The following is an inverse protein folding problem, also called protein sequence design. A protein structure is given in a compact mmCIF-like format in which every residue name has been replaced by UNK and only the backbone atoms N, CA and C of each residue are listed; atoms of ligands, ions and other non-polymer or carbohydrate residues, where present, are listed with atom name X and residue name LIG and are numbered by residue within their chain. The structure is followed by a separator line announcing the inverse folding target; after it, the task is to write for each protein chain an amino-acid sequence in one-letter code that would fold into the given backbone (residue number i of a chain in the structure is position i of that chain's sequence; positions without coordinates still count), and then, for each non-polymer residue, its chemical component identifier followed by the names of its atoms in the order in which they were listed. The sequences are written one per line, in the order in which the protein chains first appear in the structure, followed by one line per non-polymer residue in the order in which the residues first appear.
data_IF_245324689658
#
_entry.id   IF_245324689658
#
_cell.length_a   1.000
_cell.length_b   1.000
_cell.length_c   1.000
_cell.angle_alpha   90.00
_cell.angle_beta   90.00
_cell.angle_gamma   90.00
#
_symmetry.space_group_name_H-M   'P 1'
#
loop_
_entity.id
_entity.type
_entity.pdbx_description
1 polymer ?
#
# COMPACT_ATOMS: atom_id res chain seq x y z
N UNK A 1 -29.39 72.86 74.29
CA UNK A 1 -28.68 72.06 74.63
C UNK A 1 -28.47 71.05 72.93
N UNK A 2 -29.77 71.03 72.15
CA UNK A 2 -29.63 70.33 71.04
C UNK A 2 -29.33 70.63 69.76
N UNK A 3 -28.56 72.59 69.55
CA UNK A 3 -27.79 72.59 68.02
C UNK A 3 -26.61 72.17 68.38
N UNK A 4 -25.95 71.71 69.52
CA UNK A 4 -24.44 71.61 69.49
C UNK A 4 -24.66 69.84 69.06
N UNK A 5 -25.24 69.18 69.72
CA UNK A 5 -25.64 67.58 68.87
C UNK A 5 -25.82 67.49 67.87
N UNK A 6 -26.42 68.34 67.45
CA UNK A 6 -26.99 68.24 66.00
C UNK A 6 -25.73 68.06 64.68
N UNK A 7 -25.07 69.71 65.09
CA UNK A 7 -23.93 70.60 64.41
C UNK A 7 -22.70 68.78 64.19
N UNK A 8 -22.26 68.42 65.49
CA UNK A 8 -21.08 67.45 65.88
C UNK A 8 -22.15 66.10 64.61
N UNK A 9 -23.20 65.57 65.17
CA UNK A 9 -23.84 64.66 64.25
C UNK A 9 -23.19 65.14 62.30
N UNK A 10 -23.74 66.19 61.97
CA UNK A 10 -23.91 66.15 60.40
C UNK A 10 -22.34 66.33 60.34
N UNK A 11 -21.30 66.81 60.88
CA UNK A 11 -19.72 67.20 60.25
C UNK A 11 -19.40 65.60 60.44
N UNK A 12 -19.60 64.79 61.59
CA UNK A 12 -19.56 63.16 61.22
C UNK A 12 -19.73 62.11 60.39
N UNK A 13 -21.25 62.45 59.92
CA UNK A 13 -22.10 61.94 58.62
C UNK A 13 -20.92 62.50 57.49
N UNK A 14 -20.67 63.96 57.12
CA UNK A 14 -19.94 64.21 56.27
C UNK A 14 -18.68 63.49 56.47
N UNK A 15 -18.23 63.45 57.44
CA UNK A 15 -16.67 62.83 57.47
C UNK A 15 -16.86 61.80 56.47
N UNK A 16 -17.66 61.04 57.06
CA UNK A 16 -17.56 59.49 57.17
C UNK A 16 -18.31 59.50 55.66
N UNK A 17 -18.65 60.33 55.64
CA UNK A 17 -19.26 59.94 53.75
C UNK A 17 -18.03 60.15 52.96
N UNK A 18 -17.45 61.42 52.99
CA UNK A 18 -16.30 61.90 52.00
C UNK A 18 -15.12 60.39 52.44
N UNK A 19 -14.86 60.13 53.59
CA UNK A 19 -14.14 59.12 53.86
C UNK A 19 -13.83 57.36 53.31
N UNK A 20 -16.00 57.42 52.72
CA UNK A 20 -16.19 56.41 52.18
C UNK A 20 -16.12 56.32 50.63
N UNK A 21 -16.59 57.84 50.16
CA UNK A 21 -16.24 58.23 48.53
C UNK A 21 -15.16 57.92 47.99
N UNK A 22 -13.64 58.66 49.26
CA UNK A 22 -12.39 58.62 48.91
C UNK A 22 -11.87 56.99 48.62
N UNK A 23 -12.42 55.97 49.84
CA UNK A 23 -12.00 54.86 49.35
C UNK A 23 -12.48 53.73 48.40
N UNK A 24 -14.01 54.14 48.08
CA UNK A 24 -14.51 53.62 46.80
C UNK A 24 -13.70 53.90 45.43
N UNK A 25 -13.59 55.37 45.44
CA UNK A 25 -12.55 56.16 44.55
C UNK A 25 -11.09 55.08 43.95
N UNK A 26 -10.70 55.03 45.44
CA UNK A 26 -9.10 54.48 45.44
C UNK A 26 -9.12 53.24 44.85
N UNK A 27 -10.33 52.59 45.79
CA UNK A 27 -10.81 50.87 45.49
C UNK A 27 -10.90 50.63 43.23
N UNK A 28 -11.64 51.71 43.20
CA UNK A 28 -11.86 52.13 41.60
C UNK A 28 -10.76 52.30 40.44
N UNK A 29 -9.82 53.08 41.13
CA UNK A 29 -8.69 53.23 40.39
C UNK A 29 -7.96 52.31 40.57
N UNK A 30 -7.70 51.40 41.58
CA UNK A 30 -6.68 49.85 41.98
C UNK A 30 -7.03 49.05 40.47
N UNK A 31 -8.97 48.89 40.79
CA UNK A 31 -9.11 47.84 40.09
C UNK A 31 -8.76 48.07 38.26
N UNK A 32 -9.19 49.21 38.10
CA UNK A 32 -8.80 50.14 36.68
C UNK A 32 -7.74 50.01 36.26
N UNK A 33 -6.71 50.34 37.22
CA UNK A 33 -5.04 50.22 36.97
C UNK A 33 -4.92 48.41 36.76
N UNK A 34 -5.24 47.87 37.43
CA UNK A 34 -4.75 46.26 37.39
C UNK A 34 -5.24 45.99 35.99
N UNK A 35 -6.87 46.15 35.69
CA UNK A 35 -7.09 45.17 34.74
C UNK A 35 -6.45 46.11 33.37
N UNK A 36 -5.80 46.93 33.65
CA UNK A 36 -5.19 47.69 32.21
C UNK A 36 -3.55 46.83 32.42
N UNK A 37 -3.23 46.77 33.53
CA UNK A 37 -1.86 45.79 33.66
C UNK A 37 -1.89 44.65 33.04
N UNK A 38 -3.12 44.05 33.35
CA UNK A 38 -3.19 42.79 33.04
C UNK A 38 -3.47 42.61 31.13
N UNK A 39 -4.31 43.31 30.80
CA UNK A 39 -4.60 43.33 29.66
C UNK A 39 -3.48 44.06 28.92
N UNK A 40 -2.66 44.86 29.09
CA UNK A 40 -1.23 45.36 28.29
C UNK A 40 -0.02 44.23 28.55
N UNK A 41 -0.23 43.37 29.37
CA UNK A 41 0.69 42.20 29.62
C UNK A 41 0.01 40.95 28.42
N UNK A 42 -1.09 40.54 28.33
CA UNK A 42 -2.01 39.85 27.42
C UNK A 42 -1.53 40.36 26.18
N UNK A 43 -1.60 41.54 25.57
CA UNK A 43 -1.30 42.19 24.51
C UNK A 43 0.14 41.67 24.00
N UNK A 44 1.12 42.21 25.21
CA UNK A 44 2.70 42.13 24.20
C UNK A 44 3.01 40.38 24.83
N UNK A 45 2.13 39.41 25.24
CA UNK A 45 2.88 38.35 25.57
C UNK A 45 2.28 37.39 23.90
N UNK A 46 1.07 38.12 23.74
CA UNK A 46 0.03 38.02 22.24
C UNK A 46 1.08 38.43 20.77
N UNK A 47 1.53 39.69 20.77
CA UNK A 47 1.99 40.51 20.22
C UNK A 47 3.78 40.18 20.19
N UNK A 48 4.35 39.58 21.15
CA UNK A 48 6.23 39.98 21.07
C UNK A 48 6.39 37.75 21.15
N UNK A 49 5.82 37.46 22.46
CA UNK A 49 6.17 35.85 22.74
C UNK A 49 5.26 35.04 21.56
N UNK A 50 4.09 35.47 20.82
CA UNK A 50 4.17 34.35 19.69
C UNK A 50 4.20 34.51 18.40
N UNK A 51 4.64 35.41 18.27
CA UNK A 51 5.47 35.56 17.07
C UNK A 51 7.08 34.95 17.16
N UNK A 52 7.72 35.90 18.25
CA UNK A 52 9.01 35.03 18.51
C UNK A 52 8.93 33.70 18.54
N UNK A 53 8.07 32.60 19.52
CA UNK A 53 8.24 31.29 19.15
C UNK A 53 7.84 30.89 18.23
N UNK A 54 7.08 31.01 17.20
CA UNK A 54 6.65 30.88 15.40
C UNK A 54 8.14 30.92 14.70
N UNK A 55 8.77 32.17 15.25
CA UNK A 55 9.77 32.34 14.27
C UNK A 55 11.15 31.47 14.20
N UNK A 56 11.24 31.04 15.90
CA UNK A 56 11.90 30.11 16.38
C UNK A 56 11.90 28.86 16.22
N UNK A 57 10.74 28.47 16.93
CA UNK A 57 10.83 27.05 17.12
C UNK A 57 10.13 26.28 16.00
N UNK A 58 9.35 27.34 15.03
CA UNK A 58 9.01 26.19 13.72
C UNK A 58 10.12 26.03 12.67
N UNK A 59 10.69 27.23 12.24
CA UNK A 59 12.14 26.93 11.40
C UNK A 59 13.47 26.04 12.31
N UNK A 60 13.17 25.62 13.61
CA UNK A 60 14.23 24.58 14.31
C UNK A 60 13.29 22.90 14.11
N UNK A 61 12.40 23.57 14.38
CA UNK A 61 11.11 22.14 14.15
C UNK A 61 11.48 21.66 12.23
N UNK A 62 11.90 22.53 11.98
CA UNK A 62 11.77 22.22 10.03
C UNK A 62 13.21 22.01 10.08
N UNK A 63 14.75 22.18 10.42
CA UNK A 63 15.61 21.86 10.60
C UNK A 63 16.48 20.87 11.14
N UNK A 64 15.59 20.60 12.24
CA UNK A 64 15.67 19.08 12.93
C UNK A 64 15.01 18.15 12.27
N UNK A 65 13.64 18.08 12.23
CA UNK A 65 12.99 17.31 11.72
C UNK A 65 12.98 16.50 10.32
N UNK A 66 12.63 17.80 9.42
CA UNK A 66 12.45 16.78 8.20
C UNK A 66 13.96 16.27 7.65
N UNK A 67 15.22 17.24 8.09
CA UNK A 67 16.21 16.19 7.40
C UNK A 67 16.70 14.95 8.21
N UNK A 68 16.12 14.49 9.40
CA UNK A 68 16.12 13.23 10.28
C UNK A 68 15.01 12.53 9.58
N UNK A 69 13.62 12.89 9.44
CA UNK A 69 13.05 12.10 9.11
C UNK A 69 13.57 11.76 7.30
N UNK A 70 13.97 12.22 6.26
CA UNK A 70 14.64 11.90 5.19
C UNK A 70 16.09 11.18 5.34
N UNK A 71 16.39 11.17 6.41
CA UNK A 71 17.69 10.10 7.16
C UNK A 71 17.50 8.97 7.12
N UNK A 72 16.07 9.03 7.80
CA UNK A 72 15.70 7.50 8.60
C UNK A 72 14.62 6.86 7.31
N UNK A 73 13.92 7.62 7.09
CA UNK A 73 12.62 6.62 6.30
C UNK A 73 13.50 6.49 4.73
N UNK A 74 13.92 7.43 4.23
CA UNK A 74 14.20 7.01 2.68
C UNK A 74 15.34 6.03 1.93
N UNK A 75 16.07 5.81 3.64
CA UNK A 75 17.25 4.53 3.31
C UNK A 75 16.20 3.41 3.68
N UNK A 76 15.41 3.34 4.65
CA UNK A 76 14.23 2.26 4.85
C UNK A 76 13.29 1.78 3.57
N UNK A 77 13.28 3.00 3.26
CA UNK A 77 12.18 2.86 2.18
C UNK A 77 12.80 1.97 0.68
N UNK A 78 14.43 2.07 0.72
CA UNK A 78 15.19 1.61 -0.56
C UNK A 78 15.81 0.33 -0.02
N UNK A 79 15.85 0.12 1.50
CA UNK A 79 15.96 -1.10 1.33
C UNK A 79 14.87 -1.85 1.41
N UNK A 80 13.64 -2.00 1.80
CA UNK A 80 12.16 -2.22 1.32
C UNK A 80 11.95 -2.52 0.22
N UNK A 81 12.14 -2.10 -1.07
CA UNK A 81 12.38 -2.17 -2.35
C UNK A 81 13.27 -3.21 -2.53
N UNK A 82 14.83 -2.72 -2.18
CA UNK A 82 15.55 -3.53 -2.32
C UNK A 82 15.23 -5.19 -2.03
N UNK A 83 14.85 -5.46 -1.04
CA UNK A 83 14.63 -6.83 -0.15
C UNK A 83 13.37 -7.58 -0.99
N UNK A 84 12.51 -6.57 -1.59
CA UNK A 84 11.43 -7.18 -2.43
C UNK A 84 11.51 -7.32 -3.70
N UNK A 85 13.09 -6.37 -4.29
CA UNK A 85 13.36 -7.06 -5.96
C UNK A 85 14.00 -7.73 -5.76
N UNK A 86 15.01 -8.34 -4.50
CA UNK A 86 15.67 -9.58 -4.01
C UNK A 86 14.99 -10.79 -4.10
N UNK A 87 13.84 -10.55 -3.58
CA UNK A 87 13.09 -11.69 -3.06
C UNK A 87 12.37 -12.17 -4.18
N UNK A 88 11.24 -10.99 -4.36
CA UNK A 88 10.04 -11.60 -5.48
C UNK A 88 10.49 -11.70 -6.68
N UNK A 89 11.53 -11.20 -7.58
CA UNK A 89 12.03 -11.25 -8.57
C UNK A 89 12.48 -13.00 -8.88
N UNK A 90 13.45 -13.79 -8.20
CA UNK A 90 13.66 -14.44 -8.56
C UNK A 90 12.36 -15.91 -7.86
N UNK A 91 11.65 -15.96 -7.18
CA UNK A 91 10.53 -16.26 -6.94
C UNK A 91 9.48 -16.13 -8.26
N UNK A 92 9.40 -15.62 -8.41
CA UNK A 92 8.45 -14.88 -9.97
C UNK A 92 9.56 -15.87 -11.30
N UNK A 93 11.06 -15.70 -11.16
CA UNK A 93 11.47 -16.27 -12.40
C UNK A 93 11.26 -18.02 -12.00
N UNK A 94 11.68 -18.14 -11.21
CA UNK A 94 11.11 -20.03 -10.48
C UNK A 94 10.20 -20.17 -11.23
N UNK A 95 8.89 -19.52 -10.85
CA UNK A 95 7.95 -19.79 -10.92
C UNK A 95 7.57 -19.89 -13.02
N UNK A 96 8.16 -19.22 -13.30
CA UNK A 96 7.85 -18.87 -14.50
C UNK A 96 8.70 -20.12 -15.51
N UNK A 97 9.65 -20.36 -14.96
CA UNK A 97 10.25 -21.71 -15.68
C UNK A 97 9.88 -22.81 -15.20
N UNK A 98 9.54 -23.12 -14.14
CA UNK A 98 8.52 -24.52 -13.68
C UNK A 98 7.48 -24.49 -14.78
N UNK A 99 6.65 -23.32 -14.77
CA UNK A 99 4.98 -23.54 -15.56
C UNK A 99 5.72 -23.74 -17.19
N UNK A 100 7.05 -22.76 -17.62
CA UNK A 100 7.52 -23.70 -18.56
C UNK A 100 7.74 -24.93 -19.23
N UNK A 101 8.83 -25.43 -17.90
CA UNK A 101 9.23 -26.58 -18.33
C UNK A 101 7.69 -27.85 -17.74
N UNK A 102 6.94 -27.24 -17.31
CA UNK A 102 5.49 -28.54 -17.29
C UNK A 102 4.91 -28.55 -18.20
N UNK A 103 4.83 -27.04 -19.30
CA UNK A 103 4.29 -26.97 -20.25
C UNK A 103 4.69 -27.62 -21.27
N UNK A 104 6.02 -27.45 -21.44
CA UNK A 104 6.83 -28.49 -22.53
C UNK A 104 6.65 -29.37 -22.53
N UNK A 105 7.01 -30.33 -20.94
CA UNK A 105 6.58 -31.65 -20.93
C UNK A 105 5.09 -32.00 -21.58
N UNK A 106 4.36 -31.51 -20.87
CA UNK A 106 3.04 -31.79 -20.86
C UNK A 106 2.62 -32.03 -23.01
N UNK A 107 3.06 -31.17 -23.50
CA UNK A 107 3.13 -31.15 -24.84
C UNK A 107 4.24 -32.10 -25.46
N UNK A 108 5.13 -32.43 -24.63
CA UNK A 108 5.98 -33.87 -25.34
C UNK A 108 5.58 -34.87 -25.07
N UNK A 109 4.71 -34.84 -23.94
CA UNK A 109 4.05 -36.46 -23.69
C UNK A 109 3.01 -36.62 -24.40
N UNK A 110 2.47 -35.08 -24.90
CA UNK A 110 1.30 -35.44 -25.40
C UNK A 110 1.55 -35.91 -27.02
N UNK A 111 2.61 -35.21 -27.31
CA UNK A 111 3.26 -35.41 -28.78
C UNK A 111 3.63 -36.90 -28.98
N UNK A 112 4.44 -36.96 -28.11
CA UNK A 112 4.59 -38.47 -27.81
C UNK A 112 3.40 -40.00 -27.75
N UNK A 113 2.64 -39.40 -27.69
CA UNK A 113 1.37 -40.40 -27.31
C UNK A 113 0.80 -40.42 -28.26
N UNK A 114 0.50 -39.19 -28.85
CA UNK A 114 -0.42 -38.94 -29.93
C UNK A 114 0.19 -39.61 -31.43
N UNK A 115 1.72 -39.27 -31.64
CA UNK A 115 2.69 -39.89 -32.42
C UNK A 115 2.85 -41.50 -32.49
N UNK A 116 2.47 -42.14 -31.04
CA UNK A 116 3.07 -43.55 -30.69
C UNK A 116 1.53 -44.13 -31.17
N UNK A 117 0.74 -43.75 -31.14
CA UNK A 117 -0.53 -44.09 -31.15
C UNK A 117 -1.30 -43.73 -32.78
N UNK A 118 -1.05 -42.83 -33.43
CA UNK A 118 -0.73 -42.92 -34.98
C UNK A 118 -0.22 -43.72 -35.78
N UNK A 119 1.18 -43.79 -35.29
CA UNK A 119 1.94 -44.98 -35.82
C UNK A 119 1.77 -46.56 -35.55
N UNK A 120 1.31 -46.73 -34.78
CA UNK A 120 0.73 -48.14 -34.04
C UNK A 120 -0.61 -48.36 -34.86
N UNK A 121 -1.42 -47.33 -34.91
CA UNK A 121 -2.93 -47.71 -36.06
C UNK A 121 -2.21 -47.72 -37.59
N UNK A 122 -1.41 -47.10 -37.62
CA UNK A 122 -1.12 -47.46 -39.51
C UNK A 122 -0.05 -48.42 -39.53
N UNK A 123 1.04 -48.84 -38.56
CA UNK A 123 1.61 -50.13 -39.35
C UNK A 123 0.86 -51.40 -39.03
N UNK A 124 0.00 -51.33 -38.03
CA UNK A 124 -1.17 -52.78 -37.76
C UNK A 124 -1.53 -53.28 -39.04
N UNK A 125 -1.19 -55.05 -38.68
CA UNK A 125 -1.19 -55.67 -39.85
C UNK A 125 -0.24 -55.36 -40.95
N UNK A 126 0.45 -54.99 -41.00
CA UNK A 126 1.99 -55.15 -41.81
C UNK A 126 2.97 -55.70 -40.99
N UNK A 127 3.88 -56.67 -41.71
CA UNK A 127 4.59 -57.40 -41.49
C UNK A 127 5.95 -57.00 -42.27
N UNK A 128 6.97 -56.95 -41.60
CA UNK A 128 8.45 -56.07 -41.44
C UNK A 128 9.70 -57.08 -41.58
N UNK A 129 10.94 -57.44 -41.69
CA UNK A 129 11.33 -58.33 -41.92
C UNK A 129 12.46 -57.75 -40.67
N UNK A 130 12.98 -56.51 -40.66
CA UNK A 130 13.51 -55.86 -39.54
C UNK A 130 13.19 -54.69 -39.12
N UNK A 131 14.06 -54.37 -38.11
CA UNK A 131 13.45 -52.83 -37.53
C UNK A 131 14.22 -51.42 -38.26
N UNK A 132 14.71 -51.79 -39.42
CA UNK A 132 15.47 -50.50 -40.30
C UNK A 132 14.24 -50.64 -41.36
N UNK A 133 13.35 -51.42 -41.51
CA UNK A 133 12.22 -52.05 -42.35
C UNK A 133 11.27 -51.20 -42.23
N UNK A 134 11.25 -51.32 -40.65
CA UNK A 134 10.04 -50.35 -39.92
C UNK A 134 10.39 -49.04 -40.05
N UNK A 135 11.85 -48.60 -39.70
CA UNK A 135 12.16 -47.13 -39.00
C UNK A 135 12.39 -46.28 -40.60
N UNK A 136 12.44 -47.37 -41.93
CA UNK A 136 12.59 -46.91 -43.41
C UNK A 136 10.69 -46.58 -44.05
N UNK A 137 9.84 -47.43 -43.36
CA UNK A 137 8.56 -47.33 -43.93
C UNK A 137 7.86 -46.18 -43.06
N UNK A 138 8.02 -45.96 -41.53
CA UNK A 138 7.52 -45.19 -41.22
C UNK A 138 7.94 -43.50 -41.54
N UNK A 139 9.48 -43.29 -41.57
CA UNK A 139 10.00 -41.98 -41.87
C UNK A 139 9.15 -42.02 -43.41
N UNK A 140 9.42 -42.75 -44.17
CA UNK A 140 8.45 -42.55 -45.88
C UNK A 140 7.49 -41.99 -45.64
N UNK A 141 6.65 -42.64 -44.64
CA UNK A 141 5.29 -42.06 -44.10
C UNK A 141 5.14 -41.21 -43.65
N UNK A 142 5.44 -40.55 -42.75
CA UNK A 142 5.71 -39.77 -42.06
C UNK A 142 6.29 -38.23 -43.00
N UNK A 143 6.64 -38.25 -43.70
CA UNK A 143 7.37 -37.29 -44.92
C UNK A 143 6.19 -37.07 -46.38
N UNK A 144 5.52 -38.17 -46.00
CA UNK A 144 4.33 -38.37 -47.19
C UNK A 144 2.62 -37.80 -46.80
N UNK A 145 3.24 -37.10 -45.18
CA UNK A 145 1.72 -36.41 -44.50
C UNK A 145 2.05 -34.66 -44.99
N UNK A 146 0.69 -34.48 -45.29
CA UNK A 146 0.36 -33.13 -45.52
C UNK A 146 1.16 -32.23 -43.92
N UNK A 147 1.34 -31.03 -44.04
CA UNK A 147 1.46 -30.14 -43.04
C UNK A 147 0.04 -29.91 -41.79
N UNK A 148 -1.12 -29.97 -42.63
CA UNK A 148 -2.53 -30.11 -41.80
C UNK A 148 -2.91 -31.42 -41.15
N UNK A 149 -1.83 -32.45 -41.19
CA UNK A 149 -2.08 -33.40 -40.64
C UNK A 149 -2.16 -33.43 -39.08
N UNK A 150 -0.62 -32.74 -39.02
CA UNK A 150 -0.20 -32.58 -37.36
C UNK A 150 -1.54 -31.58 -36.73
N UNK A 151 -1.24 -30.27 -37.73
CA UNK A 151 -2.36 -29.50 -37.13
C UNK A 151 -3.68 -30.02 -36.66
N UNK A 152 -4.04 -30.79 -37.56
CA UNK A 152 -5.45 -31.45 -37.45
C UNK A 152 -5.60 -32.41 -35.86
N UNK A 153 -4.65 -32.57 -35.90
CA UNK A 153 -3.97 -33.78 -34.42
C UNK A 153 -3.85 -33.25 -33.39
N UNK A 154 -3.68 -31.96 -33.62
CA UNK A 154 -3.44 -31.14 -32.53
C UNK A 154 -5.22 -30.30 -32.23
N UNK A 155 -5.60 -29.99 -32.97
CA UNK A 155 -6.97 -29.45 -32.43
C UNK A 155 -7.62 -30.23 -32.61
N UNK A 156 -7.66 -31.80 -32.57
CA UNK A 156 -8.85 -32.85 -32.40
C UNK A 156 -8.30 -33.27 -30.65
N UNK A 157 -6.94 -32.60 -30.26
CA UNK A 157 -6.60 -32.95 -29.00
C UNK A 157 -7.33 -31.98 -28.10
N UNK A 158 -7.46 -30.53 -28.61
CA UNK A 158 -7.98 -29.66 -27.68
C UNK A 158 -9.80 -30.40 -27.15
N UNK A 159 -10.43 -30.51 -28.08
CA UNK A 159 -11.43 -31.04 -28.01
C UNK A 159 -11.91 -32.54 -27.03
N UNK A 160 -10.75 -33.56 -27.28
CA UNK A 160 -10.61 -34.46 -26.46
C UNK A 160 -10.10 -34.32 -24.81
N UNK A 161 -9.65 -32.81 -24.22
CA UNK A 161 -9.22 -32.48 -23.10
C UNK A 161 -10.59 -31.80 -22.71
N UNK A 162 -11.54 -31.23 -23.29
CA UNK A 162 -12.49 -30.78 -23.28
C UNK A 162 -13.22 -31.83 -22.60
N UNK A 163 -13.81 -32.83 -23.47
CA UNK A 163 -14.33 -34.23 -23.43
C UNK A 163 -14.01 -34.78 -22.07
N UNK A 164 -12.74 -34.80 -21.43
CA UNK A 164 -11.88 -35.58 -20.34
C UNK A 164 -12.14 -34.86 -19.27
N UNK A 165 -12.21 -33.24 -19.23
CA UNK A 165 -12.88 -32.15 -18.07
C UNK A 165 -14.09 -32.36 -17.71
N UNK A 166 -15.14 -32.57 -18.74
CA UNK A 166 -16.24 -32.59 -18.88
C UNK A 166 -17.06 -34.43 -18.33
N UNK A 167 -16.29 -35.32 -18.13
CA UNK A 167 -16.50 -36.63 -17.76
C UNK A 167 -15.67 -37.15 -16.64
N UNK A 168 -14.64 -35.56 -16.36
CA UNK A 168 -13.83 -36.26 -14.70
C UNK A 168 -12.92 -36.81 -14.49
N UNK A 169 -12.11 -37.52 -16.11
CA UNK A 169 -11.65 -38.55 -16.12
C UNK A 169 -11.89 -39.65 -17.00
N UNK A 170 -12.99 -39.99 -16.64
CA UNK A 170 -13.69 -41.19 -17.74
C UNK A 170 -13.28 -41.11 -19.34
N UNK A 171 -12.94 -42.54 -19.61
CA UNK A 171 -12.81 -43.06 -21.21
C UNK A 171 -13.98 -42.63 -22.01
N UNK A 172 -13.34 -41.59 -23.00
CA UNK A 172 -14.26 -41.81 -24.37
C UNK A 172 -14.10 -42.71 -24.80
N UNK A 173 -15.46 -43.97 -24.63
CA UNK A 173 -15.34 -44.78 -25.55
C UNK A 173 -15.74 -44.45 -27.17
N UNK A 174 -14.99 -45.00 -27.89
CA UNK A 174 -14.82 -45.04 -29.60
C UNK A 174 -16.03 -44.39 -30.41
#
# INVERSE_FOLDING_TARGET
MFAGTVVVVVVVVVVVVVVVLVVVLVVVVVVVVVALVVVVVAVVVVIVVVPVVIIVVVPVVIIVVVPVVIIVVVPVVIIVVAVVIIVVVPVVVVVVVVVVVVVVVVVVVVVVVVVVVVVVEHIKGKHFEDDDAVQKYVRRWFRGKPHEFFADGMRKLIWRWRTCVDKEGDYVEK
#
